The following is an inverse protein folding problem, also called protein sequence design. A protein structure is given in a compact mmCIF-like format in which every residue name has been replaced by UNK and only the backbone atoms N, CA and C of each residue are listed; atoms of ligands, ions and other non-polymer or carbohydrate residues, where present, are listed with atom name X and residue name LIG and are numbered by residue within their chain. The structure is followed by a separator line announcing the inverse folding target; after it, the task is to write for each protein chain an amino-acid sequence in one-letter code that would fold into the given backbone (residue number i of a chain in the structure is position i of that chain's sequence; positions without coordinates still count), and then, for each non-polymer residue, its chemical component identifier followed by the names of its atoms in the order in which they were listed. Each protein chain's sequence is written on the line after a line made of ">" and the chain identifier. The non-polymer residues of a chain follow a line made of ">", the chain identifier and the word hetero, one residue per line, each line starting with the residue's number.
data_IF_542040340818
#
_entry.id   IF_542040340818
#
_cell.length_a   1.000
_cell.length_b   1.000
_cell.length_c   1.000
_cell.angle_alpha   90.00
_cell.angle_beta   90.00
_cell.angle_gamma   90.00
#
_symmetry.space_group_name_H-M   'P 1'
#
loop_
_entity.id
_entity.type
_entity.pdbx_description
1 polymer ?
#
# COMPACT_ATOMS: atom_id res chain seq x y z
N UNK A 1 11.79 -17.52 -9.12
CA UNK A 1 11.35 -15.90 -8.30
C UNK A 1 10.93 -16.11 -6.87
N UNK A 2 11.59 -15.39 -6.00
CA UNK A 2 11.58 -15.54 -4.70
C UNK A 2 10.25 -15.24 -4.23
N UNK A 3 9.31 -15.63 -4.29
CA UNK A 3 7.58 -15.06 -3.51
C UNK A 3 7.88 -14.31 -2.11
N UNK A 4 8.92 -14.25 -1.13
CA UNK A 4 8.79 -14.61 0.07
C UNK A 4 9.18 -13.40 0.42
N UNK A 5 9.62 -12.34 -0.04
CA UNK A 5 9.63 -10.37 -0.20
C UNK A 5 8.52 -10.28 -1.02
N UNK A 6 7.87 -9.87 -1.72
CA UNK A 6 6.27 -10.01 -1.97
C UNK A 6 5.44 -10.22 -0.76
N UNK A 7 5.42 -11.32 -0.33
CA UNK A 7 4.54 -11.89 0.61
C UNK A 7 4.82 -11.15 1.72
N UNK A 8 6.01 -10.81 1.77
CA UNK A 8 6.13 -9.87 3.27
C UNK A 8 5.18 -8.42 3.36
N UNK A 9 6.00 -7.93 2.37
CA UNK A 9 5.59 -6.31 1.86
C UNK A 9 4.21 -6.47 1.87
N UNK A 10 3.43 -7.16 0.93
CA UNK A 10 2.00 -7.18 0.87
C UNK A 10 1.32 -7.57 2.26
N UNK A 11 1.93 -8.73 3.45
CA UNK A 11 1.05 -8.98 4.28
C UNK A 11 1.10 -7.50 5.18
N UNK A 12 2.32 -7.08 5.16
CA UNK A 12 2.32 -5.54 6.36
C UNK A 12 1.71 -4.43 6.17
N UNK A 13 1.21 -4.13 4.81
CA UNK A 13 0.22 -3.45 4.11
C UNK A 13 -1.24 -3.67 4.29
N UNK A 14 -1.45 -4.66 4.41
CA UNK A 14 -2.41 -5.15 4.83
C UNK A 14 -3.13 -5.15 6.39
N UNK A 15 -2.05 -5.90 7.08
CA UNK A 15 -2.31 -5.32 8.81
C UNK A 15 -1.96 -3.94 8.44
N UNK A 16 -1.65 -3.51 8.22
CA UNK A 16 -1.59 -1.92 8.31
C UNK A 16 -2.77 -1.09 8.11
N UNK A 17 -3.62 -1.45 6.77
CA UNK A 17 -4.82 -1.44 6.67
C UNK A 17 -5.95 -2.23 7.94
N UNK A 18 -5.80 -2.88 8.21
CA UNK A 18 -6.84 -3.72 9.10
C UNK A 18 -6.66 -2.66 10.55
N UNK A 19 -5.21 -2.18 11.19
CA UNK A 19 -5.18 -1.32 11.92
C UNK A 19 -5.66 0.09 12.04
N UNK A 20 -5.58 0.45 10.45
CA UNK A 20 -6.57 1.77 9.77
C UNK A 20 -7.83 1.52 10.57
N UNK A 21 -8.71 0.27 10.13
CA UNK A 21 -10.00 0.40 10.37
C UNK A 21 -9.96 0.07 12.08
N UNK A 22 -9.23 -0.87 12.56
CA UNK A 22 -9.74 -0.57 13.92
C UNK A 22 -9.35 0.77 14.82
N UNK A 23 -8.26 1.71 14.06
CA UNK A 23 -8.09 2.64 14.61
C UNK A 23 -9.13 3.70 14.48
N UNK A 24 -10.14 3.58 13.52
CA UNK A 24 -11.46 4.31 12.75
C UNK A 24 -12.36 3.76 13.90
N UNK A 25 -12.59 2.41 14.42
CA UNK A 25 -13.88 2.48 15.48
C UNK A 25 -13.20 2.70 16.65
N UNK A 26 -11.72 2.68 17.03
CA UNK A 26 -11.80 3.46 17.89
C UNK A 26 -11.83 4.78 18.20
N UNK A 27 -11.79 5.73 17.00
CA UNK A 27 -12.27 7.34 17.54
C UNK A 27 -13.59 7.46 17.28
N UNK A 28 -14.08 6.52 16.15
CA UNK A 28 -15.82 6.45 16.20
C UNK A 28 -16.60 6.10 17.66
N UNK A 29 -15.92 5.70 18.64
CA UNK A 29 -16.29 5.21 20.29
C UNK A 29 -15.32 6.75 20.94
N UNK A 30 -15.04 7.40 20.49
CA UNK A 30 -14.56 8.55 20.82
C UNK A 30 -12.70 7.90 22.23
N UNK A 31 -12.25 6.64 21.93
CA UNK A 31 -11.28 6.57 22.46
C UNK A 31 -9.68 6.95 22.13
N UNK A 32 -9.89 8.13 22.17
CA UNK A 32 -8.47 8.46 21.26
C UNK A 32 -6.85 8.25 21.57
N UNK A 33 -6.94 7.26 22.88
CA UNK A 33 -5.66 6.82 23.46
C UNK A 33 -5.22 5.56 22.48
N UNK A 34 -6.63 5.26 22.34
CA UNK A 34 -6.50 3.98 21.67
C UNK A 34 -5.97 3.91 20.25
N UNK A 35 -7.11 4.63 19.43
CA UNK A 35 -6.81 5.25 18.28
C UNK A 35 -5.26 5.33 17.84
N UNK A 36 -4.91 6.65 18.94
CA UNK A 36 -3.18 7.34 18.89
C UNK A 36 -2.33 5.61 18.50
N UNK A 37 -2.74 5.08 19.87
CA UNK A 37 -1.73 3.69 19.94
C UNK A 37 -1.83 2.55 18.87
N UNK A 38 -2.58 2.72 18.34
CA UNK A 38 -3.41 1.94 17.27
C UNK A 38 -2.40 2.21 15.99
N UNK A 39 -3.10 3.51 15.58
CA UNK A 39 -2.29 4.48 14.30
C UNK A 39 -0.90 4.23 14.89
N UNK A 40 -0.22 4.57 15.48
CA UNK A 40 1.25 4.28 15.94
C UNK A 40 2.27 2.64 14.89
N UNK A 41 1.02 1.62 15.20
CA UNK A 41 1.27 0.24 14.91
C UNK A 41 0.74 0.31 13.43
N UNK A 42 0.35 0.83 12.60
CA UNK A 42 -0.48 0.90 11.58
C UNK A 42 0.78 1.67 10.67
N UNK A 43 0.85 2.67 10.92
CA UNK A 43 2.83 3.30 10.45
C UNK A 43 3.79 2.71 10.54
N UNK A 44 4.12 1.79 11.67
CA UNK A 44 5.38 0.73 11.45
C UNK A 44 4.93 -0.29 10.56
N UNK A 45 3.72 -0.50 10.69
CA UNK A 45 3.80 -1.78 9.63
C UNK A 45 3.61 -1.05 7.85
N UNK A 46 3.28 0.05 7.73
CA UNK A 46 3.30 0.93 6.57
C UNK A 46 4.79 1.44 6.13
N UNK A 47 5.54 1.54 7.17
CA UNK A 47 6.96 1.78 6.89
C UNK A 47 7.82 0.87 7.05
N UNK A 48 7.30 -0.37 7.30
CA UNK A 48 8.10 -1.60 7.25
C UNK A 48 7.37 -2.25 5.73
N UNK A 49 6.25 -1.85 5.32
CA UNK A 49 5.74 -2.59 3.68
C UNK A 49 6.63 -1.36 2.65
N UNK A 50 7.08 -0.49 3.42
CA UNK A 50 7.72 1.08 2.47
C UNK A 50 9.38 -0.10 2.32
N UNK A 51 9.97 -0.13 3.08
CA UNK A 51 11.47 0.05 2.97
C UNK A 51 11.45 -1.65 2.36
N UNK A 52 10.36 -2.15 2.71
CA UNK A 52 10.54 -3.76 1.81
C UNK A 52 10.20 -3.86 0.30
N UNK A 53 9.17 -2.98 0.45
CA UNK A 53 8.87 -2.73 -1.54
C UNK A 53 10.32 -2.00 -2.23
N UNK A 54 10.36 -0.92 -1.68
CA UNK A 54 11.84 -0.61 -2.05
C UNK A 54 13.40 -0.85 -2.50
N UNK A 55 13.64 -1.93 -1.27
CA UNK A 55 14.77 -2.28 -1.13
C UNK A 55 14.34 -4.15 -1.95
N UNK A 56 13.45 -4.54 -2.49
CA UNK A 56 13.13 -5.47 -3.39
C UNK A 56 13.79 -4.68 -4.36
N UNK A 57 12.45 -3.05 -5.17
CA UNK A 57 12.60 -3.13 -6.19
C UNK A 57 14.04 -2.58 -6.38
N UNK A 58 15.09 -1.92 -5.59
CA UNK A 58 16.00 -1.80 -5.95
C UNK A 58 17.03 -3.00 -6.31
N UNK A 59 16.85 -3.69 -5.30
CA UNK A 59 18.31 -4.83 -5.48
C UNK A 59 18.01 -5.64 -6.34
N UNK A 60 16.47 -6.54 -6.64
CA UNK A 60 15.46 -7.67 -7.15
C UNK A 60 15.24 -7.07 -8.38
N UNK A 61 14.35 -6.28 -8.56
CA UNK A 61 13.46 -5.39 -9.64
C UNK A 61 11.89 -5.91 -9.50
N UNK A 62 11.36 -6.06 -10.42
CA UNK A 62 9.85 -6.26 -10.72
C UNK A 62 9.58 -7.28 -10.91
N UNK A 63 8.22 -7.89 -11.01
CA UNK A 63 7.85 -8.91 -11.70
C UNK A 63 7.49 -8.61 -12.79
N UNK A 64 7.19 -9.25 -14.10
CA UNK A 64 6.59 -9.30 -14.91
C UNK A 64 4.76 -9.54 -14.95
N UNK A 65 4.10 -9.15 -15.29
CA UNK A 65 2.75 -9.76 -15.81
C UNK A 65 2.78 -10.91 -16.52
N UNK A 66 3.09 -12.59 -15.82
CA UNK A 66 2.75 -13.40 -16.49
C UNK A 66 1.77 -14.05 -16.99
N UNK A 67 0.43 -12.97 -16.92
CA UNK A 67 -0.59 -14.14 -17.53
C UNK A 67 -0.71 -14.01 -18.95
N UNK A 68 -2.56 -13.81 -19.88
CA UNK A 68 -2.34 -14.11 -21.10
C UNK A 68 -1.76 -12.49 -22.11
N UNK A 69 -1.90 -12.44 -22.97
CA UNK A 69 -1.09 -11.05 -23.72
C UNK A 69 -2.46 -10.26 -23.73
N UNK A 70 -3.73 -10.48 -24.35
CA UNK A 70 -4.81 -10.17 -24.17
C UNK A 70 -5.10 -8.98 -22.85
N UNK A 71 -4.52 -9.85 -21.73
CA UNK A 71 -4.94 -9.28 -20.75
C UNK A 71 -3.92 -8.33 -19.69
N UNK A 72 -2.60 -8.19 -20.64
CA UNK A 72 -1.25 -7.52 -20.00
C UNK A 72 -1.76 -6.07 -19.96
N UNK A 73 -2.49 -5.37 -21.39
CA UNK A 73 -2.90 -3.83 -21.20
C UNK A 73 -3.99 -3.80 -19.95
N UNK A 74 -4.74 -4.64 -19.91
CA UNK A 74 -5.72 -4.13 -18.41
C UNK A 74 -5.38 -4.26 -17.22
N UNK A 75 -4.10 -5.52 -17.41
CA UNK A 75 -3.41 -5.54 -15.94
C UNK A 75 -2.09 -4.05 -15.71
N UNK A 76 -2.12 -3.71 -16.73
CA UNK A 76 -0.86 -2.38 -16.68
C UNK A 76 -1.34 -0.93 -16.69
N UNK A 77 -2.69 -0.88 -17.27
CA UNK A 77 -3.53 0.22 -16.94
C UNK A 77 -4.44 0.33 -15.54
N UNK A 78 -4.22 -1.21 -14.74
CA UNK A 78 -4.78 -1.54 -13.32
C UNK A 78 -3.52 -1.30 -12.42
N UNK A 79 -2.17 -1.36 -13.00
CA UNK A 79 -0.94 -1.09 -12.04
C UNK A 79 -0.81 0.37 -11.93
N UNK A 80 -0.97 0.76 -13.15
CA UNK A 80 -0.54 2.43 -13.00
C UNK A 80 -1.39 2.94 -12.49
N UNK A 81 -2.59 2.66 -11.72
CA UNK A 81 -4.10 3.23 -10.98
C UNK A 81 -3.43 3.13 -9.95
N UNK A 82 -3.12 1.64 -9.47
CA UNK A 82 -2.50 1.60 -8.10
C UNK A 82 -1.45 2.20 -7.71
N UNK A 83 -0.32 2.61 -9.09
CA UNK A 83 0.94 3.51 -8.19
C UNK A 83 -0.05 4.60 -7.86
N UNK A 84 -0.12 5.30 -8.80
CA UNK A 84 -0.91 6.58 -8.95
C UNK A 84 -1.45 6.83 -7.21
N UNK A 85 -2.64 5.88 -6.83
CA UNK A 85 -3.28 5.24 -5.41
C UNK A 85 -2.48 5.83 -4.38
N UNK A 86 -1.30 4.79 -4.56
CA UNK A 86 -0.50 4.41 -3.73
C UNK A 86 0.44 5.30 -3.31
N UNK A 87 1.09 6.71 -4.09
CA UNK A 87 1.52 7.84 -4.07
C UNK A 87 0.60 8.81 -3.89
N UNK A 88 -0.34 8.84 -4.10
CA UNK A 88 -0.93 9.45 -3.51
C UNK A 88 -1.68 9.44 -1.76
N UNK A 89 -2.05 8.24 -1.42
CA UNK A 89 -2.25 7.73 -0.18
C UNK A 89 -0.98 7.94 0.78
N UNK A 90 0.21 7.77 0.42
CA UNK A 90 1.50 7.78 0.98
C UNK A 90 1.62 9.50 1.55
N UNK A 91 1.22 9.84 0.19
CA UNK A 91 1.46 11.47 0.68
C UNK A 91 0.55 12.17 1.59
N UNK A 92 -0.54 11.92 1.22
CA UNK A 92 -1.73 11.86 2.38
C UNK A 92 -1.67 11.41 3.98
N UNK A 93 -1.01 9.81 4.02
CA UNK A 93 -0.61 9.54 5.44
C UNK A 93 0.47 10.09 5.91
N UNK A 94 1.54 10.84 5.15
CA UNK A 94 2.57 11.82 6.00
C UNK A 94 2.07 13.16 6.02
N UNK A 95 0.71 13.79 5.90
CA UNK A 95 0.64 14.60 5.96
C UNK A 95 -0.25 14.47 7.20
N UNK A 96 -1.10 13.81 7.04
CA UNK A 96 -2.18 13.24 8.26
C UNK A 96 -1.66 12.91 9.61
N UNK A 97 -0.36 12.21 9.60
CA UNK A 97 1.14 11.55 10.88
C UNK A 97 1.34 13.14 11.28
N UNK A 98 1.88 14.01 10.14
CA UNK A 98 2.43 15.07 10.50
C UNK A 98 1.43 16.32 11.50
N UNK A 99 0.46 16.19 10.82
CA UNK A 99 -0.87 17.07 11.76
C UNK A 99 -1.02 16.72 12.91
N UNK A 100 -0.95 15.45 13.32
CA UNK A 100 -0.99 14.78 14.74
C UNK A 100 0.22 14.86 15.22
N UNK A 101 1.83 14.77 14.80
CA UNK A 101 2.53 15.00 15.36
C UNK A 101 2.49 16.62 15.69
N UNK A 102 2.36 17.65 15.23
CA UNK A 102 1.93 18.92 15.51
C UNK A 102 0.95 19.15 16.43
N UNK A 103 0.15 17.98 16.99
CA UNK A 103 -0.94 18.44 17.85
C UNK A 103 -2.16 19.67 16.85
N UNK A 104 -1.95 19.49 15.30
CA UNK A 104 -2.83 20.53 14.98
C UNK A 104 -4.20 19.20 14.55
N UNK A 105 -4.96 18.88 15.75
CA UNK A 105 -5.97 18.18 15.31
C UNK A 105 -7.27 18.60 14.59
N UNK A 106 -7.80 20.25 14.89
CA UNK A 106 -8.15 20.50 13.52
C UNK A 106 -8.25 19.68 12.30
N UNK A 107 -6.70 20.27 12.19
CA UNK A 107 -6.80 19.56 10.74
C UNK A 107 -6.51 18.07 10.26
N UNK A 108 -6.17 17.19 11.65
CA UNK A 108 -6.12 16.32 11.04
C UNK A 108 -7.37 15.59 11.63
N UNK A 109 -8.32 15.97 12.20
CA UNK A 109 -9.57 15.48 11.98
C UNK A 109 -10.21 15.94 10.56
N UNK A 110 -10.04 17.00 9.42
CA UNK A 110 -10.42 17.38 8.73
C UNK A 110 -9.81 16.11 7.40
N UNK A 111 -8.23 15.97 7.67
CA UNK A 111 -7.86 15.08 6.35
C UNK A 111 -8.16 13.79 6.54
N UNK A 112 -8.46 13.19 7.54
CA UNK A 112 -7.90 11.73 8.43
C UNK A 112 -8.80 10.93 7.40
N UNK A 113 -10.28 11.17 7.24
CA UNK A 113 -11.05 10.46 6.67
C UNK A 113 -10.58 10.08 5.35
N UNK A 114 -10.62 11.33 4.69
CA UNK A 114 -10.19 11.16 3.37
C UNK A 114 -8.71 10.33 3.16
N UNK A 115 -8.26 10.61 3.85
CA UNK A 115 -6.45 9.82 4.23
C UNK A 115 -6.54 8.40 4.48
N UNK A 116 -8.09 7.82 4.64
CA UNK A 116 -7.85 6.63 5.26
C UNK A 116 -8.78 5.78 4.30
N UNK A 117 -10.06 6.64 3.44
CA UNK A 117 -10.79 5.74 2.32
C UNK A 117 -9.86 5.76 1.24
N UNK A 118 -8.69 6.55 0.71
CA UNK A 118 -7.56 6.23 0.02
C UNK A 118 -7.08 5.34 0.17
N UNK A 119 -6.10 5.34 1.78
CA UNK A 119 -5.49 4.11 1.84
C UNK A 119 -6.03 2.44 1.73
N UNK A 120 -7.52 2.49 1.99
CA UNK A 120 -7.89 1.27 2.56
C UNK A 120 -8.16 0.96 0.80
N UNK A 121 -8.49 1.95 -0.18
CA UNK A 121 -8.96 1.50 -1.33
C UNK A 121 -7.18 0.97 -2.20
N UNK A 122 -5.76 2.02 -1.66
CA UNK A 122 -4.78 1.14 -1.81
C UNK A 122 -4.25 0.09 -1.36
N UNK A 123 -4.66 -0.43 -0.38
CA UNK A 123 -4.56 -1.73 0.11
C UNK A 123 -4.64 -2.49 -0.18
N UNK A 124 -6.05 -2.54 -0.92
CA UNK A 124 -7.35 -3.63 -1.40
C UNK A 124 -6.17 -3.46 -2.67
N UNK A 125 -6.19 -2.39 -3.65
CA UNK A 125 -5.83 -2.80 -5.17
C UNK A 125 -4.02 -3.58 -4.99
N UNK A 126 -3.29 -3.00 -3.90
CA UNK A 126 -2.20 -3.71 -3.54
C UNK A 126 -2.01 -5.20 -3.53
N UNK A 127 -3.12 -5.60 -2.75
CA UNK A 127 -2.90 -6.93 -2.60
C UNK A 127 -3.91 -7.50 -3.86
N UNK A 128 -4.42 -6.85 -4.54
CA UNK A 128 -4.94 -7.90 -5.85
C UNK A 128 -4.05 -7.33 -6.88
N UNK A 129 -3.03 -6.21 -7.14
CA UNK A 129 -1.45 -6.46 -7.73
C UNK A 129 -0.55 -8.28 -7.17
N UNK A 130 -0.46 -8.02 -6.06
CA UNK A 130 0.07 -8.73 -5.51
C UNK A 130 -0.55 -10.61 -5.74
N UNK A 131 -1.68 -10.81 -5.54
CA UNK A 131 -2.42 -11.96 -6.15
C UNK A 131 -2.70 -12.24 -7.75
N UNK A 132 -2.71 -11.43 -8.60
CA UNK A 132 -2.58 -11.29 -9.70
C UNK A 132 -1.18 -11.99 -10.19
N UNK A 133 0.04 -11.22 -9.70
CA UNK A 133 1.59 -11.56 -9.84
C UNK A 133 1.98 -12.65 -9.38
N UNK A 134 1.41 -13.29 -8.38
CA UNK A 134 2.02 -14.48 -7.51
C UNK A 134 1.18 -15.56 -7.36
N UNK A 135 -0.16 -15.25 -7.52
CA UNK A 135 -1.09 -16.20 -7.23
C UNK A 135 -1.55 -16.98 -8.43
N UNK A 136 -2.52 -15.71 -8.85
CA UNK A 136 -3.53 -16.51 -10.45
C UNK A 136 -2.43 -16.79 -11.50
N UNK A 137 -1.30 -15.55 -11.87
CA UNK A 137 -0.47 -15.85 -13.27
C UNK A 137 0.74 -15.70 -12.54
N UNK A 138 1.29 -16.66 -11.87
CA UNK A 138 2.72 -16.61 -11.13
C UNK A 138 3.73 -17.23 -12.33
N UNK A 139 5.00 -16.29 -12.88
CA UNK A 139 6.13 -16.60 -13.47
C UNK A 139 6.15 -15.95 -14.29
N UNK A 140 6.41 -14.15 -14.23
CA UNK A 140 7.09 -13.38 -14.75
C UNK A 140 8.59 -12.92 -14.36
N UNK A 141 9.49 -12.90 -15.77
CA UNK A 141 11.01 -12.51 -15.11
C UNK A 141 10.63 -11.65 -14.31
N UNK A 142 11.97 -11.16 -13.76
CA UNK A 142 12.12 -9.83 -12.68
C UNK A 142 12.86 -8.74 -14.14
N UNK A 143 12.69 -7.77 -13.74
CA UNK A 143 12.97 -6.44 -14.22
C UNK A 143 13.23 -5.25 -14.09
N UNK A 144 13.38 -4.01 -14.84
CA UNK A 144 13.38 -2.60 -14.54
C UNK A 144 11.81 -2.34 -13.65
N UNK A 145 11.93 -1.36 -13.50
CA UNK A 145 10.36 -1.03 -12.97
C UNK A 145 9.89 -0.23 -14.12
N UNK A 146 10.85 0.63 -14.59
CA UNK A 146 10.13 1.10 -15.84
C UNK A 146 9.39 0.07 -16.92
N UNK A 147 10.17 -1.19 -16.96
CA UNK A 147 9.96 -2.09 -18.29
C UNK A 147 8.50 -2.86 -17.61
N UNK A 148 8.52 -3.16 -16.60
CA UNK A 148 6.97 -3.77 -16.19
C UNK A 148 5.84 -2.52 -15.94
N UNK A 149 6.40 -1.64 -15.84
CA UNK A 149 5.46 -0.82 -16.07
C UNK A 149 4.34 -0.27 -17.48
N UNK A 150 5.72 -0.16 -18.15
CA UNK A 150 5.48 0.10 -19.58
C UNK A 150 5.44 -0.84 -20.96
N UNK A 151 5.57 -2.26 -19.94
CA UNK A 151 5.00 -3.62 -20.73
C UNK A 151 6.20 -4.03 -21.71
N UNK A 152 7.44 -3.56 -21.81
CA UNK A 152 8.58 -3.52 -22.69
C UNK A 152 9.10 -4.62 -22.29
#
# INVERSE_FOLDING_TARGET
>A
MSILLPTISTSFIVISGILVACGWYAVAKKQIDKHMKIMKWAAICATIFFITYVSRTAFVGNTHFGGPDSLKPIYQTFLIFHIVLATVGGVMGLVTLRHAYKNNIAAHRKIGPWTSIVWFVTAITGATVYTLLYIIYPGGETAGVLDVIFGK
#
